data_IF_526289426527
#
_entry.id   IF_526289426527
#
_cell.length_a   1.000
_cell.length_b   1.000
_cell.length_c   1.000
_cell.angle_alpha   90.00
_cell.angle_beta   90.00
_cell.angle_gamma   90.00
#
_symmetry.space_group_name_H-M   'P 1'
#
loop_
_entity.id
_entity.type
_entity.pdbx_description
1 polymer ?
#
# COMPACT_ATOMS: atom_id res chain seq x y z
N UNK A 1 2.18 5.19 -13.54
CA UNK A 1 2.12 5.90 -14.39
C UNK A 1 1.37 6.72 -14.08
N UNK A 2 0.06 6.77 -13.95
CA UNK A 2 -0.87 7.73 -13.35
C UNK A 2 -0.34 8.84 -12.59
N UNK A 3 0.26 8.44 -11.36
CA UNK A 3 1.02 9.45 -10.67
C UNK A 3 1.64 10.56 -11.33
N UNK A 4 2.73 9.98 -12.84
CA UNK A 4 3.59 10.92 -13.34
C UNK A 4 2.57 11.65 -14.17
N UNK A 5 1.27 12.00 -15.09
CA UNK A 5 0.24 12.23 -15.74
C UNK A 5 -0.07 13.10 -14.90
N UNK A 6 -0.91 12.88 -13.48
CA UNK A 6 -1.93 13.76 -13.09
C UNK A 6 -0.92 14.95 -12.51
N UNK A 7 0.07 14.21 -12.13
CA UNK A 7 1.17 15.48 -11.43
C UNK A 7 1.76 16.41 -12.19
N UNK A 8 1.90 16.00 -13.66
CA UNK A 8 2.25 16.90 -14.71
C UNK A 8 0.70 17.75 -14.87
N UNK A 9 -0.07 17.30 -15.18
CA UNK A 9 -1.48 18.16 -15.26
C UNK A 9 -1.84 19.12 -14.03
N UNK A 10 -1.51 18.78 -13.18
CA UNK A 10 -1.46 19.36 -11.82
C UNK A 10 -0.41 20.46 -11.20
N UNK A 11 0.89 20.16 -11.76
CA UNK A 11 1.73 21.33 -12.04
C UNK A 11 1.35 22.13 -12.81
N UNK A 12 1.16 22.10 -14.39
CA UNK A 12 0.60 22.73 -15.29
C UNK A 12 -0.82 23.96 -14.72
N UNK A 13 -1.55 23.29 -14.22
CA UNK A 13 -2.37 24.36 -13.64
C UNK A 13 -2.10 25.07 -12.63
N UNK A 14 -1.27 24.53 -11.72
CA UNK A 14 -0.49 25.58 -10.74
C UNK A 14 -0.11 26.53 -11.38
N UNK A 15 1.09 25.89 -12.65
CA UNK A 15 1.90 27.46 -13.07
C UNK A 15 0.92 27.77 -13.95
N UNK A 16 -0.45 27.96 -14.61
CA UNK A 16 -1.20 28.86 -15.32
C UNK A 16 -1.88 29.66 -14.22
N UNK A 17 -2.21 28.67 -13.04
CA UNK A 17 -3.05 29.82 -11.90
C UNK A 17 -2.02 30.48 -11.62
N UNK A 18 -0.72 30.69 -11.01
CA UNK A 18 0.25 31.40 -10.53
C UNK A 18 0.64 32.83 -11.49
N UNK A 19 0.19 32.30 -12.79
CA UNK A 19 1.19 33.19 -13.87
C UNK A 19 0.09 33.68 -14.66
N UNK A 20 -0.88 33.50 -14.76
CA UNK A 20 -2.25 34.21 -15.92
C UNK A 20 -3.33 33.71 -15.39
N UNK A 21 -3.98 33.18 -14.65
CA UNK A 21 -5.39 33.28 -13.52
C UNK A 21 -5.51 35.11 -13.54
N UNK A 22 -6.79 34.89 -14.17
CA UNK A 22 -7.08 36.61 -13.93
C UNK A 22 -8.01 36.62 -12.55
N UNK A 23 -8.63 37.61 -11.80
CA UNK A 23 -9.97 37.72 -10.61
C UNK A 23 -10.86 37.33 -10.96
N UNK A 24 -11.05 37.10 -12.46
CA UNK A 24 -12.66 35.95 -12.60
C UNK A 24 -12.47 34.59 -12.95
N UNK A 25 -11.33 34.34 -13.13
CA UNK A 25 -11.18 32.88 -13.29
C UNK A 25 -10.62 32.44 -11.36
N UNK A 26 -10.31 33.45 -10.92
CA UNK A 26 -10.35 33.10 -9.03
C UNK A 26 -12.17 32.95 -8.60
N UNK A 27 -12.66 33.90 -9.49
CA UNK A 27 -14.16 33.80 -8.54
C UNK A 27 -14.92 32.14 -9.37
N UNK A 28 -14.64 32.36 -10.46
CA UNK A 28 -15.58 30.89 -10.97
C UNK A 28 -14.72 29.54 -10.23
N UNK A 29 -13.27 29.26 -9.97
CA UNK A 29 -13.08 28.16 -9.33
C UNK A 29 -13.62 28.53 -7.78
N UNK A 30 -13.25 29.48 -7.34
CA UNK A 30 -14.05 29.23 -5.89
C UNK A 30 -15.63 29.71 -6.00
N UNK A 31 -16.37 29.67 -7.20
CA UNK A 31 -17.98 29.89 -6.99
C UNK A 31 -18.23 28.05 -7.24
N UNK A 32 -17.25 27.50 -8.09
CA UNK A 32 -17.06 25.83 -8.67
C UNK A 32 -17.15 25.27 -6.64
N UNK A 33 -15.81 24.84 -6.23
CA UNK A 33 -15.57 24.48 -5.40
C UNK A 33 -16.92 24.85 -3.97
N UNK A 34 -17.45 25.64 -4.04
CA UNK A 34 -18.47 25.74 -3.33
C UNK A 34 -19.76 25.36 -3.24
N UNK A 35 -19.90 25.34 -4.67
CA UNK A 35 -21.48 24.07 -5.11
C UNK A 35 -21.01 22.42 -5.85
N UNK A 36 -19.63 22.38 -5.70
CA UNK A 36 -19.05 20.81 -6.04
C UNK A 36 -19.21 19.72 -4.78
N UNK A 37 -19.89 19.27 -5.25
CA UNK A 37 -20.44 17.31 -4.60
C UNK A 37 -19.59 16.45 -5.33
N UNK A 38 -18.98 15.39 -4.73
CA UNK A 38 -18.42 14.40 -4.75
C UNK A 38 -19.23 13.57 -4.61
N UNK A 39 -20.51 13.06 -4.32
CA UNK A 39 -21.23 11.89 -3.62
C UNK A 39 -20.06 10.86 -3.57
N UNK A 40 -20.15 10.13 -4.85
CA UNK A 40 -19.09 8.51 -4.97
C UNK A 40 -17.78 9.27 -4.07
N UNK A 41 -16.90 10.00 -4.00
CA UNK A 41 -16.25 10.33 -3.30
C UNK A 41 -16.40 10.72 -2.08
N UNK A 42 -17.32 11.32 -1.69
CA UNK A 42 -18.06 11.72 -0.31
C UNK A 42 -17.99 10.27 0.49
N UNK A 43 -19.03 9.54 -0.05
CA UNK A 43 -19.60 8.21 0.53
C UNK A 43 -18.40 6.94 0.88
N UNK A 44 -17.28 7.62 -0.23
CA UNK A 44 -16.71 6.04 -0.14
C UNK A 44 -15.77 5.98 1.31
N UNK A 45 -15.08 4.54 1.50
CA UNK A 45 -14.10 4.61 2.45
C UNK A 45 -13.32 5.28 2.55
N UNK A 46 -12.13 5.48 3.52
CA UNK A 46 -10.83 6.60 3.77
C UNK A 46 -9.62 6.10 2.67
N UNK A 47 -9.81 4.92 2.77
CA UNK A 47 -8.55 4.01 2.47
C UNK A 47 -8.94 4.67 0.31
N UNK A 48 -10.37 4.56 0.09
CA UNK A 48 -10.23 4.68 -1.39
C UNK A 48 -9.99 5.92 -2.03
N UNK A 49 -10.04 6.94 -0.78
CA UNK A 49 -10.52 7.87 -0.98
C UNK A 49 -9.19 8.84 -1.17
N UNK A 50 -7.72 8.54 -0.09
CA UNK A 50 -6.49 8.97 -0.08
C UNK A 50 -5.69 8.01 -1.63
N UNK A 51 -6.78 6.83 -2.16
CA UNK A 51 -6.21 6.35 -3.23
C UNK A 51 -6.50 7.19 -4.09
N UNK A 52 -7.72 7.62 -4.14
CA UNK A 52 -7.91 8.47 -5.50
C UNK A 52 -7.29 9.71 -5.99
N UNK A 53 -6.81 9.88 -4.28
CA UNK A 53 -6.23 11.59 -4.62
C UNK A 53 -4.24 11.64 -4.51
N UNK A 54 -3.76 10.38 -4.38
CA UNK A 54 -2.64 9.75 -4.58
C UNK A 54 -1.72 10.68 -6.40
N UNK A 55 -2.74 10.35 -6.92
CA UNK A 55 -2.25 10.78 -8.49
C UNK A 55 -1.84 11.84 -8.50
N UNK A 56 -2.20 13.14 -8.01
CA UNK A 56 -2.80 14.71 -7.40
C UNK A 56 -1.73 14.79 -6.64
N UNK A 57 -1.83 14.16 -5.55
CA UNK A 57 -1.04 15.03 -4.42
C UNK A 57 0.39 14.81 -4.50
N UNK A 58 0.80 13.27 -4.73
CA UNK A 58 2.14 12.73 -4.63
C UNK A 58 2.89 13.13 -6.00
N UNK A 59 1.87 12.60 -7.04
CA UNK A 59 2.36 12.97 -8.55
C UNK A 59 2.82 14.00 -8.53
N UNK A 60 1.83 15.10 -8.10
CA UNK A 60 2.96 16.77 -8.36
C UNK A 60 3.88 16.87 -7.32
N UNK A 61 3.92 16.45 -6.59
CA UNK A 61 5.43 16.95 -5.85
C UNK A 61 6.18 16.01 -6.38
N UNK A 62 5.99 14.73 -7.35
CA UNK A 62 6.97 14.05 -8.05
C UNK A 62 7.79 14.59 -9.15
N UNK A 63 6.38 15.40 -9.90
CA UNK A 63 6.91 16.18 -10.80
C UNK A 63 7.68 17.68 -10.54
N UNK A 64 6.71 18.36 -9.81
CA UNK A 64 7.90 19.58 -9.04
C UNK A 64 9.01 19.09 -8.58
N UNK A 65 9.49 18.12 -8.10
CA UNK A 65 10.38 17.49 -8.10
C UNK A 65 12.23 17.55 -8.70
N UNK A 66 11.24 16.90 -10.00
CA UNK A 66 11.86 17.00 -11.32
C UNK A 66 12.15 18.06 -12.33
N UNK A 67 11.26 18.85 -12.03
CA UNK A 67 11.71 20.14 -12.89
C UNK A 67 12.26 21.08 -11.54
N UNK A 68 12.59 20.48 -10.31
CA UNK A 68 13.75 21.73 -10.04
C UNK A 68 14.84 20.74 -10.31
N UNK A 69 15.57 20.01 -10.22
CA UNK A 69 16.60 19.41 -10.63
C UNK A 69 16.80 19.74 -11.88
N UNK A 70 15.63 19.28 -12.77
CA UNK A 70 16.30 19.41 -14.67
C UNK A 70 15.03 19.95 -15.52
N UNK A 71 14.32 20.92 -14.63
CA UNK A 71 13.26 21.14 -15.67
C UNK A 71 12.36 20.18 -16.19
N UNK A 72 11.76 21.10 -17.33
CA UNK A 72 11.16 20.05 -18.32
C UNK A 72 11.66 18.52 -18.70
N UNK A 73 13.01 19.19 -19.17
CA UNK A 73 13.86 17.62 -19.54
C UNK A 73 13.76 16.47 -18.71
N UNK A 74 13.50 16.87 -17.42
CA UNK A 74 14.16 15.78 -15.97
C UNK A 74 12.46 15.20 -16.53
N UNK A 75 11.46 15.76 -16.71
CA UNK A 75 9.85 15.71 -17.06
C UNK A 75 9.47 14.38 -18.21
N UNK A 76 10.46 15.07 -18.96
CA UNK A 76 10.50 14.82 -20.57
C UNK A 76 11.08 13.04 -20.55
N UNK A 77 11.85 12.95 -19.39
CA UNK A 77 12.67 11.50 -19.48
C UNK A 77 12.03 10.91 -18.12
N UNK A 78 11.53 11.24 -17.90
CA UNK A 78 10.15 10.36 -16.83
C UNK A 78 9.74 9.70 -17.62
N UNK A 79 8.83 10.46 -18.41
CA UNK A 79 8.10 9.80 -19.56
C UNK A 79 8.24 8.65 -20.31
N UNK A 80 10.00 8.59 -20.30
CA UNK A 80 11.06 7.69 -21.19
C UNK A 80 11.17 6.54 -20.32
N UNK A 81 11.91 6.77 -19.11
CA UNK A 81 11.73 5.86 -17.94
C UNK A 81 10.45 5.92 -17.04
N UNK A 82 9.48 5.29 -17.19
CA UNK A 82 8.36 5.58 -15.97
C UNK A 82 8.60 4.96 -15.07
N UNK A 83 8.24 5.59 -13.61
CA UNK A 83 8.17 4.99 -12.61
C UNK A 83 7.79 3.98 -12.64
N UNK A 84 8.04 2.79 -11.77
CA UNK A 84 7.55 1.41 -11.39
C UNK A 84 6.85 1.30 -10.17
N UNK A 85 7.21 2.10 -9.61
CA UNK A 85 6.66 1.51 -8.07
C UNK A 85 6.20 2.45 -7.26
N UNK A 86 5.17 2.94 -6.24
CA UNK A 86 4.40 3.83 -5.75
C UNK A 86 5.45 4.35 -4.89
N UNK A 87 6.92 3.79 -4.26
CA UNK A 87 8.13 4.06 -3.26
C UNK A 87 8.15 5.11 -4.33
N UNK A 88 8.75 4.97 -5.80
CA UNK A 88 9.53 6.25 -5.99
C UNK A 88 8.73 7.64 -6.60
N UNK A 89 7.39 7.42 -6.38
CA UNK A 89 6.56 8.56 -6.49
C UNK A 89 6.88 9.05 -4.92
N UNK A 90 6.51 8.42 -3.96
CA UNK A 90 6.46 9.00 -2.93
C UNK A 90 7.60 9.55 -2.35
N UNK A 91 9.20 9.10 -2.58
CA UNK A 91 10.87 9.37 -2.97
C UNK A 91 11.41 9.57 -3.64
N UNK A 92 10.74 10.70 -4.96
CA UNK A 92 11.55 11.29 -5.68
C UNK A 92 12.64 10.94 -5.59
N UNK A 93 13.58 11.21 -4.41
CA UNK A 93 14.73 11.73 -5.02
C UNK A 93 15.76 10.02 -4.93
N UNK A 94 15.13 8.60 -4.79
CA UNK A 94 15.49 7.12 -5.39
C UNK A 94 14.90 7.19 -6.63
N UNK A 95 14.34 7.89 -6.98
CA UNK A 95 13.52 7.35 -8.99
C UNK A 95 14.94 8.02 -9.53
N UNK A 96 15.37 7.48 -10.36
CA UNK A 96 14.63 5.97 -10.80
C UNK A 96 15.52 4.86 -10.67
N UNK A 97 16.27 5.28 -9.46
CA UNK A 97 17.38 3.79 -9.00
C UNK A 97 16.46 3.05 -7.93
N UNK A 98 15.72 3.17 -7.40
CA UNK A 98 15.10 2.30 -6.32
C UNK A 98 13.33 1.49 -7.35
N UNK A 99 14.07 0.58 -7.68
CA UNK A 99 13.55 -0.38 -8.14
C UNK A 99 12.74 -1.47 -6.72
N UNK A 100 11.77 -2.32 -7.28
CA UNK A 100 11.46 -3.12 -6.45
C UNK A 100 11.88 -4.57 -6.72
N UNK A 101 12.48 -5.41 -5.71
CA UNK A 101 12.47 -6.51 -5.91
C UNK A 101 11.54 -7.65 -6.29
N UNK A 102 12.02 -8.46 -6.97
CA UNK A 102 10.35 -9.51 -7.19
C UNK A 102 11.02 -10.67 -6.31
N UNK A 103 9.68 -10.70 -5.32
CA UNK A 103 9.23 -11.37 -4.07
C UNK A 103 8.89 -12.60 -4.98
N UNK A 104 9.63 -13.67 -4.97
CA UNK A 104 9.04 -15.09 -5.01
C UNK A 104 8.14 -15.76 -4.24
N UNK A 105 6.79 -16.72 -4.71
CA UNK A 105 6.23 -16.67 -3.85
C UNK A 105 6.14 -18.82 -4.25
N UNK A 106 6.00 -19.52 -3.19
CA UNK A 106 6.05 -20.69 -3.40
C UNK A 106 4.82 -21.05 -3.94
N UNK A 107 4.81 -22.57 -4.87
CA UNK A 107 3.80 -22.99 -5.78
C UNK A 107 2.51 -23.61 -4.25
N UNK A 108 1.95 -22.20 -3.77
CA UNK A 108 1.09 -22.58 -2.74
C UNK A 108 -0.57 -23.10 -3.27
N UNK A 109 -0.67 -23.13 -4.38
CA UNK A 109 -2.06 -23.44 -5.12
C UNK A 109 -1.81 -25.01 -4.88
N UNK A 110 -0.68 -25.85 -5.40
CA UNK A 110 -0.18 -27.19 -5.50
C UNK A 110 -0.56 -27.60 -4.06
N UNK A 111 -0.18 -26.96 -2.90
CA UNK A 111 -0.36 -27.25 -1.46
C UNK A 111 -1.11 -27.23 -0.71
N UNK A 112 -2.21 -26.35 -1.43
CA UNK A 112 -3.36 -26.02 -0.71
C UNK A 112 -4.87 -27.03 -1.13
N UNK A 113 -4.30 -27.96 -2.23
CA UNK A 113 -5.35 -29.00 -2.26
C UNK A 113 -6.32 -28.03 -3.83
N UNK A 114 -6.86 -29.32 -4.45
CA UNK A 114 -8.16 -28.82 -5.84
C UNK A 114 -9.45 -28.00 -4.93
N UNK A 115 -9.17 -27.88 -4.18
CA UNK A 115 -10.81 -27.42 -3.51
C UNK A 115 -10.77 -26.14 -3.48
N UNK A 116 -9.07 -25.28 -3.74
CA UNK A 116 -8.64 -23.74 -3.87
C UNK A 116 -8.26 -23.37 -4.95
N UNK A 117 -8.91 -22.23 -5.45
CA UNK A 117 -8.51 -21.71 -6.60
C UNK A 117 -7.63 -20.23 -6.19
N UNK A 118 -6.98 -19.62 -7.21
CA UNK A 118 -6.51 -18.14 -6.98
C UNK A 118 -8.11 -17.27 -7.33
N UNK A 119 -7.78 -16.26 -6.71
CA UNK A 119 -8.89 -15.27 -6.91
C UNK A 119 -8.12 -13.90 -7.44
N UNK A 120 -7.17 -14.10 -6.79
CA UNK A 120 -6.29 -12.74 -7.27
C UNK A 120 -4.68 -12.69 -6.87
N UNK A 121 -3.59 -11.85 -7.31
CA UNK A 121 -2.20 -12.01 -6.87
C UNK A 121 -1.98 -10.66 -7.40
N UNK A 122 -1.14 -10.32 -6.88
CA UNK A 122 0.01 -9.24 -7.18
C UNK A 122 0.65 -8.28 -6.79
N UNK A 123 0.53 -6.93 -6.08
CA UNK A 123 1.94 -6.20 -5.44
C UNK A 123 1.13 -4.96 -4.65
N UNK A 124 1.12 -4.66 -3.51
CA UNK A 124 0.41 -3.81 -3.08
C UNK A 124 1.29 -2.94 -2.70
N UNK A 125 3.00 -2.94 -2.67
CA UNK A 125 3.23 -1.48 -2.51
C UNK A 125 3.55 -0.55 -1.27
N UNK A 126 4.65 0.06 -1.42
CA UNK A 126 4.63 1.21 0.03
C UNK A 126 3.16 2.16 0.51
N UNK A 127 2.79 2.52 -1.05
CA UNK A 127 1.62 3.53 -0.78
C UNK A 127 0.14 2.71 0.08
N UNK A 128 -0.15 1.17 -0.20
CA UNK A 128 -0.97 0.42 0.25
C UNK A 128 -0.50 0.18 1.38
N UNK A 129 0.75 -0.56 1.65
CA UNK A 129 1.17 -0.90 3.00
C UNK A 129 0.50 0.20 4.25
N UNK A 130 0.87 1.28 3.62
CA UNK A 130 0.70 2.50 4.03
C UNK A 130 -0.92 2.58 4.81
N UNK A 131 -1.79 2.47 3.66
CA UNK A 131 -3.05 2.72 3.78
C UNK A 131 -3.60 1.59 5.00
N UNK A 132 -2.79 0.52 4.74
CA UNK A 132 -3.89 -0.54 5.35
C UNK A 132 -3.26 -0.14 6.72
N UNK A 133 -2.25 0.53 7.12
CA UNK A 133 -2.22 0.91 8.51
C UNK A 133 -2.90 2.23 9.03
N UNK A 134 -3.09 3.27 8.39
CA UNK A 134 -3.71 4.51 8.32
C UNK A 134 -4.94 4.40 8.38
N UNK A 135 -5.69 3.99 7.18
CA UNK A 135 -6.82 4.09 6.59
C UNK A 135 -7.70 2.55 6.53
N UNK A 136 -7.37 1.92 7.11
CA UNK A 136 -7.95 0.64 6.72
C UNK A 136 -9.37 0.58 7.65
N UNK A 137 -10.28 -0.33 7.73
CA UNK A 137 -12.23 -0.05 7.28
C UNK A 137 -12.13 0.45 8.84
N UNK A 138 -11.53 -0.69 9.93
CA UNK A 138 -11.95 -0.51 11.18
C UNK A 138 -11.78 0.96 11.85
N UNK A 139 -12.11 2.09 12.49
CA UNK A 139 -11.24 3.36 12.61
C UNK A 139 -10.75 3.31 13.78
N UNK A 140 -10.93 2.39 14.47
CA UNK A 140 -10.06 2.34 15.79
C UNK A 140 -8.50 1.74 15.85
N UNK A 141 -8.53 0.99 14.42
CA UNK A 141 -7.30 0.27 14.09
C UNK A 141 -6.14 0.68 13.36
N UNK A 142 -6.85 2.20 12.80
CA UNK A 142 -6.06 2.98 12.45
C UNK A 142 -4.82 3.62 13.20
N UNK A 143 -3.32 3.28 12.40
CA UNK A 143 -2.55 4.04 13.21
C UNK A 143 -2.29 5.73 12.69
N UNK A 144 -2.21 6.56 14.02
CA UNK A 144 -1.72 8.10 12.76
C UNK A 144 -0.37 7.98 12.08
N UNK A 145 -1.02 8.66 10.43
CA UNK A 145 -0.22 8.82 10.06
C UNK A 145 1.14 8.87 9.41
N UNK A 146 1.57 9.19 10.76
CA UNK A 146 3.30 9.72 10.45
C UNK A 146 4.27 8.14 11.10
N UNK A 147 3.01 7.40 11.91
CA UNK A 147 3.57 6.19 12.60
C UNK A 147 3.47 5.00 11.15
N UNK A 148 2.13 5.21 10.40
CA UNK A 148 1.87 4.03 9.31
C UNK A 148 2.68 4.64 7.84
N UNK A 149 3.36 5.75 7.98
CA UNK A 149 4.36 6.37 7.06
C UNK A 149 5.71 5.75 7.50
N UNK A 150 6.14 6.23 8.66
CA UNK A 150 7.72 5.73 9.15
C UNK A 150 7.24 4.24 8.90
N UNK A 151 6.07 3.35 9.29
CA UNK A 151 5.92 1.74 9.17
C UNK A 151 5.96 0.87 7.56
N UNK A 152 6.13 1.84 6.93
CA UNK A 152 5.41 1.54 5.58
C UNK A 152 7.08 1.94 4.81
N UNK A 153 7.59 2.77 5.08
CA UNK A 153 8.38 3.21 4.26
C UNK A 153 9.58 2.15 4.32
N UNK A 154 10.64 2.17 3.51
CA UNK A 154 11.56 0.92 3.16
C UNK A 154 11.15 -0.31 2.38
N UNK A 155 10.23 -0.37 1.64
CA UNK A 155 9.44 -1.31 1.34
C UNK A 155 9.96 -1.75 0.05
N UNK A 156 10.77 -2.62 0.00
CA UNK A 156 11.85 -3.35 -1.16
C UNK A 156 11.04 -3.90 -1.79
N UNK A 157 9.71 -4.72 -2.64
CA UNK A 157 8.84 -5.47 -2.96
C UNK A 157 7.74 -6.28 -2.39
N UNK A 158 6.87 -6.68 -2.97
CA UNK A 158 6.24 -7.67 -2.01
C UNK A 158 5.81 -9.10 -3.42
N UNK A 159 4.71 -9.65 -2.51
CA UNK A 159 4.08 -10.29 -3.45
C UNK A 159 2.12 -10.34 -2.64
N UNK A 160 1.19 -9.82 -2.83
CA UNK A 160 -0.07 -10.69 -2.16
C UNK A 160 -0.52 -11.76 -2.93
N UNK A 161 -1.20 -12.78 -2.58
CA UNK A 161 -2.08 -13.84 -2.69
C UNK A 161 -3.45 -13.90 -2.29
N UNK A 162 -4.46 -14.21 -3.00
CA UNK A 162 -6.28 -14.31 -2.79
C UNK A 162 -6.39 -15.42 -3.09
N UNK A 163 -6.74 -16.81 -2.13
CA UNK A 163 -7.45 -18.18 -2.82
C UNK A 163 -8.38 -18.01 -1.84
N UNK A 164 -9.45 -18.66 -2.58
CA UNK A 164 -10.59 -19.13 -2.44
C UNK A 164 -11.17 -20.49 -2.36
N UNK A 165 -11.60 -21.04 -1.44
CA UNK A 165 -12.00 -22.67 -0.78
C UNK A 165 -13.41 -22.46 -1.75
N UNK A 166 -13.65 -23.52 -2.65
CA UNK A 166 -15.11 -23.68 -3.67
C UNK A 166 -15.88 -24.66 -2.01
N UNK A 167 -15.26 -25.41 -1.44
CA UNK A 167 -16.15 -26.27 -0.62
C UNK A 167 -16.76 -25.81 0.46
N UNK A 168 -15.74 -24.61 1.16
CA UNK A 168 -16.04 -24.48 2.77
C UNK A 168 -16.36 -22.66 2.32
N UNK A 169 -16.14 -22.15 1.24
CA UNK A 169 -16.59 -20.80 1.26
C UNK A 169 -15.84 -19.90 1.93
N UNK A 170 -14.28 -20.65 2.21
CA UNK A 170 -13.60 -19.55 2.87
C UNK A 170 -12.00 -19.02 2.19
N UNK A 171 -11.84 -17.87 2.67
CA UNK A 171 -10.67 -17.04 1.95
C UNK A 171 -9.62 -17.35 2.31
N UNK A 172 -8.29 -17.08 1.84
CA UNK A 172 -6.63 -17.32 2.39
C UNK A 172 -6.34 -15.81 1.63
N UNK A 173 -5.83 -15.02 2.30
CA UNK A 173 -5.06 -13.80 2.00
C UNK A 173 -3.42 -14.07 2.55
N UNK A 174 -1.93 -14.17 1.94
CA UNK A 174 -0.91 -14.56 1.86
C UNK A 174 -0.33 -12.97 1.37
N UNK A 175 0.21 -12.35 2.52
CA UNK A 175 0.95 -11.00 1.77
C UNK A 175 2.64 -11.26 2.36
N UNK A 176 3.44 -11.63 1.49
CA UNK A 176 5.10 -11.25 1.67
C UNK A 176 5.54 -10.56 1.18
N UNK A 177 6.31 -9.42 1.94
CA UNK A 177 7.17 -8.52 2.01
C UNK A 177 8.79 -8.31 2.32
N UNK A 178 9.16 -8.22 0.93
CA UNK A 178 10.49 -8.11 1.05
C UNK A 178 11.02 -6.52 1.59
N UNK A 179 11.45 -6.28 2.50
CA UNK A 179 11.86 -4.77 3.47
C UNK A 179 13.80 -4.32 2.89
N UNK A 180 13.80 -3.54 2.91
CA UNK A 180 15.28 -2.39 2.65
C UNK A 180 16.13 -3.08 3.56
N UNK A 181 15.60 -2.94 4.64
CA UNK A 181 16.36 -3.51 5.90
C UNK A 181 15.17 -4.39 6.90
N UNK A 182 16.29 -5.36 7.78
CA UNK A 182 15.80 -5.89 8.70
C UNK A 182 15.25 -5.14 9.67
N UNK A 183 15.39 -4.08 9.77
CA UNK A 183 14.99 -2.96 10.37
C UNK A 183 13.57 -1.96 10.14
N UNK A 184 13.33 -1.68 9.10
CA UNK A 184 12.15 -1.83 8.66
C UNK A 184 11.25 -2.77 8.62
N UNK A 185 11.52 -3.67 7.81
CA UNK A 185 10.41 -4.96 8.35
C UNK A 185 10.37 -5.17 9.88
N UNK A 186 11.24 -4.86 10.71
CA UNK A 186 11.09 -4.62 12.28
C UNK A 186 9.76 -3.74 12.53
N UNK A 187 9.94 -2.16 12.22
CA UNK A 187 9.02 -0.82 12.22
C UNK A 187 7.40 -1.62 11.48
N UNK A 188 7.57 -1.97 10.39
CA UNK A 188 6.36 -2.95 10.03
C UNK A 188 5.48 -3.74 11.29
N UNK A 189 6.46 -5.12 11.53
CA UNK A 189 6.14 -5.82 12.52
C UNK A 189 5.33 -5.27 13.82
N UNK A 190 6.26 -4.02 14.06
CA UNK A 190 5.37 -3.93 15.12
C UNK A 190 4.49 -2.99 15.09
N UNK A 191 4.34 -2.10 14.04
CA UNK A 191 3.06 -1.25 14.07
C UNK A 191 2.02 -2.31 13.29
N UNK A 192 2.21 -3.33 12.52
CA UNK A 192 1.02 -4.29 12.21
C UNK A 192 0.62 -4.73 13.44
N UNK A 193 1.62 -5.11 14.67
CA UNK A 193 0.90 -5.66 15.76
C UNK A 193 0.02 -4.63 16.26
N UNK A 194 0.16 -3.54 16.68
CA UNK A 194 -0.65 -2.55 17.02
C UNK A 194 -1.75 -2.58 16.58
N UNK A 195 -2.14 -2.06 15.15
CA UNK A 195 -3.35 -2.64 14.54
C UNK A 195 -3.93 -3.23 14.60
N UNK A 196 -3.24 -4.51 14.67
CA UNK A 196 -3.98 -5.83 14.15
C UNK A 196 -4.70 -6.18 15.61
N UNK A 197 -3.63 -6.20 16.68
CA UNK A 197 -4.79 -6.38 18.08
C UNK A 197 -5.61 -4.98 18.53
N UNK A 198 -5.75 -4.16 17.76
CA UNK A 198 -6.65 -3.22 18.20
C UNK A 198 -8.19 -3.55 16.86
N UNK A 199 -7.43 -4.14 16.08
CA UNK A 199 -8.98 -4.66 15.21
C UNK A 199 -9.42 -5.86 15.86
N UNK A 200 -8.51 -7.14 16.47
CA UNK A 200 -8.67 -8.38 16.44
C UNK A 200 -8.62 -8.87 18.50
N UNK A 201 -8.51 -7.80 19.19
CA UNK A 201 -8.18 -7.88 20.53
C UNK A 201 -6.77 -8.50 20.59
N UNK A 202 -6.98 -9.03 21.54
CA UNK A 202 -5.27 -9.78 22.40
C UNK A 202 -4.51 -10.64 21.74
N UNK A 203 -3.38 -10.75 21.14
CA UNK A 203 -2.75 -12.01 20.82
C UNK A 203 -3.13 -12.84 21.12
N UNK A 204 -3.71 -14.17 20.18
CA UNK A 204 -3.41 -15.52 20.87
C UNK A 204 -1.91 -16.62 21.46
N UNK A 205 -1.10 -15.85 20.36
CA UNK A 205 0.25 -16.42 20.47
C UNK A 205 0.80 -14.73 20.22
N UNK A 206 2.06 -14.77 20.91
CA UNK A 206 2.90 -13.48 20.82
C UNK A 206 4.66 -14.12 21.09
N UNK A 207 5.69 -14.49 19.66
CA UNK A 207 6.99 -13.91 20.73
C UNK A 207 7.92 -13.03 19.37
N UNK A 208 8.96 -13.35 19.43
CA UNK A 208 9.56 -12.32 18.81
C UNK A 208 9.25 -12.03 17.61
N UNK A 209 9.20 -13.29 16.70
CA UNK A 209 9.54 -13.40 15.55
C UNK A 209 7.55 -13.61 14.78
N UNK A 210 7.13 -13.69 15.62
CA UNK A 210 5.09 -14.01 15.39
C UNK A 210 4.62 -13.79 16.25
N UNK A 211 3.05 -13.37 15.64
CA UNK A 211 2.15 -12.93 16.38
C UNK A 211 1.00 -13.30 15.68
N UNK A 212 0.17 -13.82 16.32
CA UNK A 212 -1.29 -14.72 16.00
C UNK A 212 -2.50 -14.58 16.26
N UNK A 213 -3.50 -14.37 15.89
CA UNK A 213 -4.93 -13.73 16.62
C UNK A 213 -5.87 -14.27 15.94
N UNK A 214 -6.73 -15.31 16.81
CA UNK A 214 -7.71 -16.28 16.84
C UNK A 214 -8.75 -15.16 16.85
N UNK A 215 -9.58 -15.28 15.35
CA UNK A 215 -11.00 -14.35 15.67
C UNK A 215 -12.11 -15.12 14.93
N UNK A 216 -13.42 -14.82 15.31
CA UNK A 216 -14.66 -15.36 14.54
C UNK A 216 -14.51 -16.01 13.13
N UNK A 217 -14.00 -15.32 12.28
CA UNK A 217 -13.68 -15.40 10.80
C UNK A 217 -12.32 -16.47 10.35
N UNK A 218 -11.95 -16.84 11.44
CA UNK A 218 -10.59 -17.61 11.29
C UNK A 218 -9.40 -16.93 11.67
N UNK A 219 -8.45 -17.32 11.41
CA UNK A 219 -6.68 -16.44 12.15
C UNK A 219 -6.24 -15.49 11.19
N UNK A 220 -5.44 -14.78 11.83
CA UNK A 220 -4.83 -13.67 11.48
C UNK A 220 -3.48 -13.80 12.16
N UNK A 221 -2.13 -14.07 11.19
CA UNK A 221 -0.59 -14.05 11.53
C UNK A 221 0.21 -13.31 10.63
N UNK A 222 1.18 -12.43 11.62
CA UNK A 222 2.06 -12.26 10.99
C UNK A 222 3.59 -12.85 11.41
N UNK A 223 4.40 -12.93 10.97
CA UNK A 223 5.90 -13.16 11.11
C UNK A 223 6.66 -12.60 10.42
N UNK A 224 8.11 -12.65 11.00
CA UNK A 224 9.39 -11.90 10.53
C UNK A 224 10.72 -12.58 10.59
N UNK A 225 11.23 -12.57 9.53
CA UNK A 225 12.72 -13.24 9.17
C UNK A 225 13.75 -12.25 8.66
N UNK A 226 14.73 -12.16 8.94
CA UNK A 226 15.64 -11.43 8.54
C UNK A 226 15.10 -10.06 8.06
N UNK A 227 14.71 -9.33 6.73
CA UNK A 227 14.54 -8.50 6.29
C UNK A 227 13.12 -8.53 5.14
N UNK A 228 12.19 -10.09 6.13
CA UNK A 228 10.93 -10.06 5.06
C UNK A 228 10.05 -10.24 6.17
N UNK A 229 8.64 -10.13 5.87
CA UNK A 229 7.60 -10.01 6.90
C UNK A 229 6.26 -11.10 6.15
N UNK A 230 5.82 -11.70 6.69
CA UNK A 230 4.36 -12.43 6.06
C UNK A 230 3.31 -12.43 6.53
N UNK A 231 2.52 -11.49 6.32
CA UNK A 231 1.17 -12.19 6.80
C UNK A 231 -0.28 -12.56 6.30
N UNK A 232 -0.73 -13.51 6.78
CA UNK A 232 -1.79 -14.11 6.47
C UNK A 232 -2.95 -13.72 7.27
N UNK A 233 -3.83 -14.01 6.83
CA UNK A 233 -5.39 -14.47 6.92
C UNK A 233 -5.87 -15.74 6.35
N UNK A 234 -6.34 -16.52 7.40
CA UNK A 234 -6.75 -18.21 6.69
C UNK A 234 -7.36 -18.57 7.66
N UNK A 235 -8.77 -19.42 6.78
CA UNK A 235 -9.76 -19.99 7.85
C UNK A 235 -9.40 -20.19 9.06
N UNK A 236 -8.37 -21.35 9.17
CA UNK A 236 -7.84 -21.98 10.82
C UNK A 236 -6.47 -21.93 10.65
N UNK A 237 -6.02 -22.07 11.98
CA UNK A 237 -4.70 -22.60 12.64
C UNK A 237 -3.65 -23.34 11.49
N UNK A 238 -4.38 -24.51 11.22
CA UNK A 238 -3.84 -25.43 10.20
C UNK A 238 -3.50 -24.72 8.91
N UNK A 239 -4.45 -24.09 8.02
CA UNK A 239 -3.80 -23.47 6.98
C UNK A 239 -2.98 -22.51 7.30
N UNK A 240 -2.57 -21.59 8.25
CA UNK A 240 -1.91 -20.77 8.61
C UNK A 240 -0.32 -21.40 8.40
N UNK A 241 -0.53 -22.90 8.85
CA UNK A 241 1.06 -23.27 9.47
C UNK A 241 1.34 -23.54 8.29
N UNK A 242 0.71 -24.15 7.10
CA UNK A 242 0.58 -24.78 5.97
C UNK A 242 1.56 -23.69 4.89
N UNK A 243 1.03 -22.48 5.24
CA UNK A 243 1.75 -21.46 4.41
C UNK A 243 2.84 -20.90 5.23
N UNK A 244 3.15 -21.02 6.33
CA UNK A 244 3.96 -20.14 6.99
C UNK A 244 5.38 -21.38 6.43
N UNK A 245 5.12 -22.81 6.51
CA UNK A 245 5.95 -23.93 6.22
C UNK A 245 6.25 -23.87 5.23
N UNK A 246 5.64 -23.50 4.00
CA UNK A 246 6.12 -23.38 2.94
C UNK A 246 6.78 -22.18 2.14
N UNK A 247 6.22 -21.07 2.76
CA UNK A 247 7.54 -20.00 2.75
C UNK A 247 8.66 -19.52 3.34
N UNK A 248 8.79 -20.98 4.39
CA UNK A 248 10.43 -21.09 4.83
C UNK A 248 10.30 -20.27 6.16
N UNK A 249 9.61 -20.09 6.97
CA UNK A 249 8.90 -19.55 8.30
C UNK A 249 8.99 -19.97 9.42
#
# INVERSE_FOLDING_TARGET
VQALLEGDASMLELDWFNNYATTQDLRDIQNFYQNYESPVYDSAPAFLREDFIFPYIYGQAFVEYLYNIGGWEAIHNAYRNLPVSTEQILHPERYPNDVPVEVESPDLLTLLGDEWRELDSGVMGEWYTYLILAHGLESNARLDDIEAQIASEGWGGDIYLIFYNEENESVLIVMHTNWESSNDARQFFDAFRKHSSARFGNPTSSDSNRISWNHADGVTEITIQDQFTTWVLAPDEGTALLIRSAIGQ
#
